data_IF_234919988724
#
_entry.id   IF_234919988724
#
_cell.length_a   1.000
_cell.length_b   1.000
_cell.length_c   1.000
_cell.angle_alpha   90.00
_cell.angle_beta   90.00
_cell.angle_gamma   90.00
#
_symmetry.space_group_name_H-M   'P 1'
#
loop_
_entity.id
_entity.type
_entity.pdbx_description
1 polymer ?
#
# COMPACT_ATOMS: atom_id res chain seq x y z
N UNK A 1 30.59 -17.90 25.28
CA UNK A 1 30.87 -18.23 24.28
C UNK A 1 29.78 -18.27 22.78
N UNK A 2 30.32 -17.56 21.62
CA UNK A 2 29.70 -17.32 20.90
C UNK A 2 29.08 -18.54 19.53
N UNK A 3 28.32 -19.50 20.16
CA UNK A 3 27.90 -20.71 19.28
C UNK A 3 28.22 -20.51 17.69
N UNK A 4 27.60 -19.70 17.10
CA UNK A 4 28.14 -18.80 16.00
C UNK A 4 29.42 -19.11 15.40
N UNK A 5 30.33 -19.29 16.13
CA UNK A 5 31.77 -19.01 15.62
C UNK A 5 32.61 -20.50 15.47
N UNK A 6 31.80 -21.39 16.61
CA UNK A 6 31.94 -22.91 16.39
C UNK A 6 31.41 -23.80 15.20
N UNK A 7 30.13 -23.62 14.43
CA UNK A 7 29.82 -23.72 13.47
C UNK A 7 30.20 -23.90 12.16
N UNK A 8 31.56 -22.48 12.58
CA UNK A 8 32.12 -22.49 10.93
C UNK A 8 33.18 -23.35 10.73
N UNK A 9 33.30 -24.16 11.34
CA UNK A 9 34.34 -24.56 11.79
C UNK A 9 34.51 -26.67 11.64
N UNK A 10 33.14 -27.01 11.62
CA UNK A 10 33.01 -28.39 11.72
C UNK A 10 31.96 -28.88 10.24
N UNK A 11 32.49 -29.95 10.49
CA UNK A 11 32.38 -30.44 8.79
C UNK A 11 30.90 -30.84 8.98
N UNK A 12 30.30 -30.94 9.96
CA UNK A 12 28.65 -30.89 10.47
C UNK A 12 27.63 -30.63 11.69
N UNK A 13 27.64 -29.52 11.01
CA UNK A 13 26.45 -28.57 12.04
C UNK A 13 25.48 -28.66 12.98
N UNK A 14 25.02 -29.63 12.30
CA UNK A 14 23.50 -29.84 12.23
C UNK A 14 23.19 -31.23 13.62
N UNK A 15 24.53 -32.19 13.83
CA UNK A 15 24.25 -32.73 14.87
C UNK A 15 24.97 -31.77 16.56
N UNK A 16 24.77 -30.66 16.50
CA UNK A 16 24.99 -30.08 17.25
C UNK A 16 24.10 -28.62 17.78
N UNK A 17 23.08 -29.17 17.05
CA UNK A 17 22.06 -28.00 17.77
C UNK A 17 21.37 -28.16 18.50
N UNK A 18 21.86 -29.51 18.98
CA UNK A 18 21.04 -30.22 20.06
C UNK A 18 21.39 -29.60 21.72
N UNK A 19 23.12 -30.12 21.37
CA UNK A 19 23.76 -30.22 22.31
C UNK A 19 23.91 -28.57 22.63
N UNK A 20 24.21 -27.55 21.48
CA UNK A 20 23.69 -26.60 22.02
C UNK A 20 22.76 -25.79 22.71
N UNK A 21 21.77 -26.63 22.58
CA UNK A 21 20.23 -26.15 23.41
C UNK A 21 20.59 -26.16 24.98
N UNK A 22 21.18 -27.87 25.20
CA UNK A 22 21.61 -27.96 26.38
C UNK A 22 22.67 -27.28 27.16
N UNK A 23 24.18 -27.29 26.34
CA UNK A 23 24.99 -26.16 26.93
C UNK A 23 24.64 -24.97 27.14
N UNK A 24 23.44 -24.34 26.31
CA UNK A 24 22.98 -23.05 27.09
C UNK A 24 22.43 -23.10 28.12
N UNK A 25 21.10 -24.12 28.17
CA UNK A 25 19.87 -24.34 29.83
C UNK A 25 21.31 -24.91 30.64
N UNK A 26 22.24 -25.77 30.57
CA UNK A 26 23.42 -25.62 31.67
C UNK A 26 23.66 -24.12 31.85
N UNK A 27 24.36 -23.27 31.23
CA UNK A 27 24.78 -22.39 31.57
C UNK A 27 23.60 -21.18 32.48
N UNK A 28 22.15 -21.29 31.76
CA UNK A 28 21.68 -20.34 32.24
C UNK A 28 21.11 -21.22 34.02
N UNK A 29 21.11 -22.53 34.05
CA UNK A 29 21.17 -23.19 35.29
C UNK A 29 22.44 -22.67 36.20
N UNK A 30 23.16 -22.45 35.62
CA UNK A 30 24.86 -22.19 36.64
C UNK A 30 24.40 -20.95 37.20
N UNK A 31 24.28 -20.22 36.27
CA UNK A 31 23.82 -18.39 36.63
C UNK A 31 22.58 -18.71 37.85
N UNK A 32 21.52 -18.97 37.52
CA UNK A 32 20.48 -19.14 38.35
C UNK A 32 20.84 -19.66 39.59
N UNK A 33 21.58 -20.68 39.74
CA UNK A 33 21.87 -21.52 40.67
C UNK A 33 23.13 -20.38 42.12
N UNK A 34 23.68 -20.03 41.21
CA UNK A 34 24.72 -18.79 41.91
C UNK A 34 24.13 -17.71 42.28
N UNK A 35 22.43 -17.16 41.55
CA UNK A 35 21.82 -16.55 42.34
C UNK A 35 20.69 -16.60 43.53
N UNK A 36 21.14 -18.54 43.43
CA UNK A 36 20.18 -19.22 44.49
C UNK A 36 20.91 -19.15 45.55
N UNK A 37 22.20 -19.09 45.32
CA UNK A 37 23.61 -18.70 46.27
C UNK A 37 24.44 -20.20 46.32
N UNK A 38 23.88 -20.98 45.28
CA UNK A 38 24.71 -22.59 45.10
C UNK A 38 25.61 -22.26 44.44
N UNK A 39 27.50 -22.12 44.24
CA UNK A 39 28.44 -21.97 43.54
C UNK A 39 28.76 -22.86 42.65
N UNK A 40 28.72 -24.32 43.15
CA UNK A 40 29.34 -25.88 42.50
C UNK A 40 28.58 -26.75 41.86
N UNK A 41 27.09 -25.81 41.20
CA UNK A 41 26.23 -26.57 40.54
C UNK A 41 26.85 -27.01 39.05
N UNK A 42 26.81 -28.35 38.87
CA UNK A 42 27.75 -28.92 37.88
C UNK A 42 26.83 -29.77 36.77
N UNK A 43 27.25 -30.08 36.29
CA UNK A 43 26.52 -31.02 34.60
C UNK A 43 25.67 -32.51 35.16
N UNK A 44 26.47 -32.98 36.26
CA UNK A 44 25.72 -34.11 37.27
C UNK A 44 25.00 -34.04 38.01
N UNK A 45 24.77 -32.60 38.10
CA UNK A 45 22.95 -31.63 39.05
C UNK A 45 21.79 -32.08 37.70
N UNK A 46 22.43 -31.88 36.95
CA UNK A 46 21.49 -32.28 35.48
C UNK A 46 21.16 -33.97 35.04
N UNK A 47 22.45 -34.43 35.32
CA UNK A 47 21.99 -35.90 34.49
C UNK A 47 21.61 -37.01 35.37
N UNK A 48 22.07 -36.35 36.44
CA UNK A 48 22.24 -37.74 37.99
C UNK A 48 21.72 -37.12 39.27
N UNK A 49 20.76 -36.49 39.13
CA UNK A 49 20.06 -35.41 40.23
C UNK A 49 20.47 -36.61 41.57
N UNK A 50 21.06 -36.68 43.06
CA UNK A 50 20.86 -36.83 43.95
C UNK A 50 20.11 -35.87 44.66
N UNK A 51 18.91 -36.92 45.60
CA UNK A 51 17.93 -36.64 46.39
C UNK A 51 18.09 -35.05 47.23
N UNK A 52 19.06 -35.62 48.23
CA UNK A 52 19.91 -34.90 49.37
C UNK A 52 20.33 -33.28 48.40
N UNK A 53 20.96 -33.16 46.92
CA UNK A 53 21.48 -32.17 46.55
C UNK A 53 20.56 -31.80 45.47
N UNK A 54 19.23 -32.01 44.79
CA UNK A 54 18.07 -31.47 44.33
C UNK A 54 17.76 -31.02 45.24
N UNK A 55 17.03 -31.50 46.83
CA UNK A 55 16.57 -31.07 47.56
C UNK A 55 17.20 -28.93 47.96
N UNK A 56 18.19 -29.12 48.06
CA UNK A 56 19.74 -28.27 48.34
C UNK A 56 18.99 -26.90 47.52
N UNK A 57 19.22 -27.61 46.20
CA UNK A 57 18.88 -27.07 45.27
C UNK A 57 17.38 -25.96 44.66
N UNK A 58 16.56 -26.64 45.22
CA UNK A 58 15.22 -26.27 44.82
C UNK A 58 14.24 -25.59 46.29
N UNK A 59 15.39 -25.65 47.24
CA UNK A 59 15.00 -24.74 48.55
C UNK A 59 15.28 -23.48 48.09
N UNK A 60 16.73 -23.23 47.41
CA UNK A 60 17.91 -22.60 47.44
C UNK A 60 16.59 -21.43 46.20
N UNK A 61 16.02 -22.11 45.08
CA UNK A 61 15.05 -22.03 44.34
C UNK A 61 13.83 -20.64 44.67
N UNK A 62 13.41 -22.17 46.02
CA UNK A 62 12.21 -21.29 46.29
C UNK A 62 12.21 -20.07 47.06
N UNK A 63 13.45 -19.79 47.79
CA UNK A 63 14.09 -18.99 48.52
C UNK A 63 13.84 -17.51 47.91
N UNK A 64 14.53 -17.91 46.40
CA UNK A 64 14.93 -16.82 45.47
C UNK A 64 13.01 -16.67 45.22
N UNK A 65 12.11 -17.52 44.79
CA UNK A 65 11.29 -16.75 44.49
C UNK A 65 10.47 -16.69 45.73
N UNK A 66 10.26 -16.75 46.69
CA UNK A 66 9.82 -15.98 47.68
C UNK A 66 10.15 -14.27 47.76
N UNK A 67 11.62 -14.16 47.82
CA UNK A 67 12.26 -13.05 47.54
C UNK A 67 11.97 -12.29 46.74
N UNK A 68 11.85 -12.66 45.47
CA UNK A 68 11.26 -11.74 44.66
C UNK A 68 9.93 -11.20 44.53
N UNK A 69 9.12 -12.75 44.96
CA UNK A 69 7.61 -12.25 45.26
C UNK A 69 7.57 -11.09 46.46
N UNK A 70 8.36 -11.27 47.52
CA UNK A 70 8.21 -9.83 48.55
C UNK A 70 8.55 -8.69 48.43
N UNK A 71 9.86 -8.32 47.20
CA UNK A 71 10.18 -7.41 46.70
C UNK A 71 8.95 -7.15 45.20
N UNK A 72 8.45 -7.70 44.59
CA UNK A 72 7.51 -7.45 44.14
C UNK A 72 6.31 -6.57 43.93
N UNK A 73 6.08 -6.39 45.27
CA UNK A 73 4.96 -6.03 45.99
C UNK A 73 5.54 -4.63 46.15
N UNK A 74 6.65 -4.22 46.41
CA UNK A 74 7.30 -3.17 46.85
C UNK A 74 7.56 -2.47 45.78
N UNK A 75 7.51 -3.02 44.49
CA UNK A 75 7.74 -2.71 42.97
C UNK A 75 6.72 -2.35 42.50
N UNK A 76 5.75 -3.06 42.98
CA UNK A 76 3.98 -3.08 41.96
C UNK A 76 4.05 -1.70 41.64
N UNK A 77 3.64 -0.88 42.61
CA UNK A 77 2.98 0.80 41.64
C UNK A 77 4.40 1.29 40.83
N UNK A 78 5.10 0.91 40.73
CA UNK A 78 6.42 1.44 39.72
C UNK A 78 6.00 0.45 38.35
N UNK A 79 6.38 -0.60 38.56
CA UNK A 79 5.49 -1.10 37.32
C UNK A 79 4.47 -1.02 36.86
N UNK A 80 3.64 -1.02 37.54
CA UNK A 80 1.87 -0.51 36.89
C UNK A 80 2.18 1.01 36.60
N UNK A 81 2.79 1.88 37.21
CA UNK A 81 3.29 3.43 36.47
C UNK A 81 4.04 3.26 35.37
N UNK A 82 5.11 2.40 34.99
CA UNK A 82 5.67 2.04 34.06
C UNK A 82 4.41 1.27 32.86
N UNK A 83 3.65 0.78 33.44
CA UNK A 83 3.23 0.13 32.24
C UNK A 83 1.90 1.10 31.64
N UNK A 84 1.35 1.78 32.31
CA UNK A 84 0.40 2.83 31.83
C UNK A 84 1.24 3.69 31.24
N UNK A 85 2.41 4.34 30.98
CA UNK A 85 3.50 5.11 30.37
C UNK A 85 3.66 4.20 28.95
N UNK A 86 3.84 3.32 29.13
CA UNK A 86 4.06 2.06 27.64
C UNK A 86 2.72 2.07 27.14
N UNK A 87 1.52 2.42 27.64
CA UNK A 87 0.44 2.10 26.97
C UNK A 87 0.56 3.46 26.28
N UNK A 88 0.57 4.88 27.16
CA UNK A 88 0.31 6.27 27.07
C UNK A 88 1.33 6.18 25.73
N UNK A 89 2.51 5.92 25.90
CA UNK A 89 3.67 5.88 24.49
C UNK A 89 2.83 5.42 23.52
N UNK A 90 2.81 4.21 23.32
CA UNK A 90 2.28 3.67 22.33
C UNK A 90 1.05 4.46 21.36
N UNK A 91 0.08 4.87 21.99
CA UNK A 91 -0.94 5.28 21.85
C UNK A 91 -0.86 6.74 21.26
N UNK A 92 0.80 7.48 21.45
CA UNK A 92 1.06 8.55 20.69
C UNK A 92 1.76 8.11 20.01
N UNK A 93 2.68 7.59 19.66
CA UNK A 93 3.33 7.10 18.81
C UNK A 93 2.50 6.96 17.71
N UNK A 94 0.86 6.34 17.70
CA UNK A 94 -0.01 5.60 16.52
C UNK A 94 -0.78 6.58 16.61
N UNK A 95 -0.90 7.56 17.14
CA UNK A 95 -1.48 9.46 16.61
C UNK A 95 -0.43 10.21 15.69
N UNK A 96 0.56 10.27 16.40
CA UNK A 96 1.88 10.89 15.65
C UNK A 96 2.02 9.87 14.10
N UNK A 97 1.68 8.53 14.27
CA UNK A 97 1.88 8.05 12.55
C UNK A 97 0.79 8.79 11.94
N UNK A 98 -0.09 8.36 12.86
CA UNK A 98 -1.39 8.85 11.60
C UNK A 98 -1.85 10.32 11.44
N UNK A 99 -0.85 11.23 12.18
CA UNK A 99 -0.57 12.63 12.08
C UNK A 99 0.16 12.85 10.69
N UNK A 100 1.23 12.13 10.34
CA UNK A 100 2.32 11.83 9.76
C UNK A 100 1.97 11.55 8.33
N UNK A 101 0.88 10.93 8.35
CA UNK A 101 0.08 10.12 7.53
C UNK A 101 -0.81 11.42 6.57
N UNK A 102 -1.85 11.68 7.46
CA UNK A 102 -2.25 13.01 7.15
C UNK A 102 -1.87 14.07 6.34
N UNK A 103 -0.68 14.76 7.20
CA UNK A 103 0.54 15.39 6.48
C UNK A 103 0.59 15.04 5.34
N UNK A 104 1.35 14.24 5.14
CA UNK A 104 1.97 14.00 3.49
C UNK A 104 0.26 13.49 2.68
N UNK A 105 -0.40 13.18 2.62
CA UNK A 105 -1.50 13.10 2.19
C UNK A 105 -1.94 14.59 1.70
N UNK A 106 -2.25 15.19 2.78
CA UNK A 106 -2.20 16.73 2.46
C UNK A 106 -1.21 17.25 1.67
N UNK A 107 -0.13 17.20 1.90
CA UNK A 107 0.81 17.56 0.83
C UNK A 107 0.59 16.96 -0.22
N UNK A 108 0.49 15.97 -0.82
CA UNK A 108 0.36 15.68 -1.80
C UNK A 108 -0.88 15.78 -2.91
N UNK A 109 -2.03 16.14 -2.32
CA UNK A 109 -3.31 17.01 -2.60
C UNK A 109 -2.81 18.16 -2.94
N UNK A 110 -2.27 19.03 -2.34
CA UNK A 110 -1.65 20.31 -2.25
C UNK A 110 -0.74 20.51 -3.52
N UNK A 111 0.11 19.75 -3.51
CA UNK A 111 0.85 19.60 -5.00
C UNK A 111 -0.47 19.07 -6.15
N UNK A 112 -0.72 18.48 -6.49
CA UNK A 112 -1.85 18.04 -7.14
C UNK A 112 -2.20 19.28 -7.52
N UNK A 113 -2.96 19.49 -6.59
CA UNK A 113 -4.00 20.83 -7.33
C UNK A 113 -3.10 22.42 -7.20
N UNK A 114 -1.58 22.42 -6.82
CA UNK A 114 -0.75 23.59 -7.86
C UNK A 114 -0.78 23.33 -9.02
N UNK A 115 -0.75 21.78 -9.30
CA UNK A 115 -0.44 21.39 -10.66
C UNK A 115 -1.25 21.76 -11.95
N UNK A 116 -2.58 21.46 -11.57
CA UNK A 116 -3.73 21.57 -11.76
C UNK A 116 -4.20 23.71 -12.12
N UNK A 117 -3.82 24.15 -10.72
CA UNK A 117 -3.71 25.18 -11.03
C UNK A 117 -3.17 25.66 -12.08
N UNK A 118 -1.58 24.98 -12.26
CA UNK A 118 -1.14 26.11 -13.30
C UNK A 118 -1.34 25.99 -14.45
N UNK A 119 -1.63 24.54 -14.98
CA UNK A 119 -2.46 23.83 -16.33
C UNK A 119 -3.20 25.17 -16.71
N UNK A 120 -4.28 25.09 -15.77
CA UNK A 120 -5.35 26.35 -16.02
C UNK A 120 -4.56 27.41 -16.22
N UNK A 121 -4.09 28.23 -15.36
CA UNK A 121 -3.27 29.25 -15.94
C UNK A 121 -2.67 28.99 -17.06
N UNK A 122 -1.79 28.11 -17.76
CA UNK A 122 -1.36 28.37 -18.99
C UNK A 122 -2.39 28.14 -20.02
N UNK A 123 -3.61 27.49 -20.03
CA UNK A 123 -4.28 27.39 -21.13
C UNK A 123 -4.93 28.81 -21.02
N UNK A 124 -5.59 29.50 -20.07
CA UNK A 124 -5.81 31.35 -19.35
C UNK A 124 -4.83 31.54 -20.94
N UNK A 125 -3.35 31.36 -20.73
CA UNK A 125 -2.25 32.90 -21.24
C UNK A 125 -2.97 32.13 -22.74
N UNK A 126 -2.61 31.16 -22.80
CA UNK A 126 -2.72 30.99 -24.50
C UNK A 126 -3.80 31.24 -25.15
N UNK A 127 -5.19 31.24 -24.57
CA UNK A 127 -6.44 31.99 -24.79
C UNK A 127 -6.16 33.17 -24.95
N UNK A 128 -5.89 33.69 -24.09
CA UNK A 128 -5.82 35.20 -24.03
C UNK A 128 -4.46 35.94 -24.99
N UNK A 129 -3.51 35.19 -25.78
CA UNK A 129 -2.81 35.46 -26.75
C UNK A 129 -3.14 35.25 -27.82
N UNK A 130 -4.11 34.16 -28.07
CA UNK A 130 -5.06 33.88 -29.48
C UNK A 130 -5.71 35.23 -29.45
N UNK A 131 -6.85 35.28 -28.41
CA UNK A 131 -7.82 36.26 -28.35
C UNK A 131 -7.13 37.68 -28.87
N UNK A 132 -5.93 38.10 -28.26
CA UNK A 132 -5.26 39.11 -29.39
C UNK A 132 -4.78 39.27 -30.20
N UNK A 133 -4.03 38.38 -30.68
CA UNK A 133 -4.61 37.26 -32.54
C UNK A 133 -4.94 37.87 -33.16
N UNK A 134 -6.50 37.17 -32.76
CA UNK A 134 -8.02 37.15 -33.42
C UNK A 134 -7.96 38.77 -33.18
N UNK A 135 -8.51 39.38 -32.50
CA UNK A 135 -7.87 40.71 -32.47
C UNK A 135 -7.69 41.91 -33.12
N UNK A 136 -6.14 41.43 -33.21
CA UNK A 136 -5.17 42.46 -34.48
C UNK A 136 -6.06 42.21 -35.76
N UNK A 137 -6.36 40.82 -36.17
CA UNK A 137 -6.90 40.43 -37.22
C UNK A 137 -8.14 40.76 -37.48
N UNK A 138 -8.90 40.90 -36.77
CA UNK A 138 -10.01 41.73 -37.21
C UNK A 138 -9.77 43.30 -37.27
N UNK A 139 -8.71 43.53 -36.39
CA UNK A 139 -8.41 45.43 -36.78
C UNK A 139 -7.75 45.52 -38.03
N UNK A 140 -7.10 44.81 -38.63
CA UNK A 140 -7.04 44.46 -40.25
C UNK A 140 -8.01 43.88 -41.35
N UNK A 141 -8.55 43.50 -40.81
CA UNK A 141 -9.70 43.08 -41.73
C UNK A 141 -10.81 44.43 -42.03
N UNK A 142 -10.61 45.06 -41.01
CA UNK A 142 -12.15 46.16 -40.66
C UNK A 142 -11.14 47.47 -41.58
N UNK A 143 -9.87 47.48 -41.20
CA UNK A 143 -9.13 48.54 -41.94
C UNK A 143 -9.55 48.45 -43.86
N UNK A 144 -8.76 46.94 -44.28
CA UNK A 144 -9.12 46.96 -45.45
C UNK A 144 -10.45 47.29 -45.98
N UNK A 145 -11.25 46.26 -45.24
CA UNK A 145 -12.50 46.20 -45.70
C UNK A 145 -12.80 48.02 -45.89
N UNK A 146 -12.65 48.77 -44.71
CA UNK A 146 -13.46 50.33 -45.03
C UNK A 146 -11.69 50.94 -46.31
N UNK A 147 -10.87 50.37 -46.35
CA UNK A 147 -10.27 51.00 -47.80
C UNK A 147 -11.13 50.25 -49.20
N UNK A 148 -11.42 48.90 -48.93
CA UNK A 148 -12.07 48.96 -50.09
C UNK A 148 -13.43 49.41 -50.45
N UNK A 149 -14.47 49.69 -49.66
CA UNK A 149 -15.70 50.03 -49.41
C UNK A 149 -15.17 51.70 -49.58
N UNK A 150 -14.14 52.15 -49.47
CA UNK A 150 -14.23 53.73 -50.44
C UNK A 150 -13.39 53.45 -51.72
N UNK A 151 -12.78 52.26 -52.14
CA UNK A 151 -12.36 52.44 -53.80
C UNK A 151 -13.72 52.51 -54.45
N UNK A 152 -14.65 51.31 -53.94
CA UNK A 152 -15.82 50.42 -54.67
C UNK A 152 -16.59 51.89 -54.52
N UNK A 153 -16.67 52.89 -53.49
CA UNK A 153 -17.47 54.47 -53.89
C UNK A 153 -16.71 55.21 -54.88
N UNK A 154 -15.76 55.12 -55.10
CA UNK A 154 -14.53 56.02 -56.17
C UNK A 154 -15.18 55.51 -57.07
N UNK A 155 -15.29 54.19 -57.20
CA UNK A 155 -15.54 53.22 -58.73
C UNK A 155 -16.70 53.52 -59.08
N UNK A 156 -17.68 53.79 -57.96
CA UNK A 156 -19.42 53.64 -58.52
C UNK A 156 -19.49 55.37 -59.05
N UNK A 157 -19.02 56.32 -57.91
CA UNK A 157 -18.96 57.83 -58.77
C UNK A 157 -18.33 57.79 -60.31
N UNK A 158 -17.27 57.24 -60.36
CA UNK A 158 -16.71 57.40 -61.77
C UNK A 158 -18.02 56.75 -63.08
N UNK A 159 -17.99 55.44 -63.19
CA UNK A 159 -19.11 55.19 -63.38
C UNK A 159 -20.35 55.53 -63.86
N UNK A 160 -20.72 56.27 -62.87
CA UNK A 160 -22.10 57.41 -62.64
C UNK A 160 -21.98 58.87 -63.42
N UNK A 161 -20.32 59.00 -63.35
CA UNK A 161 -20.22 59.96 -64.07
C UNK A 161 -19.53 59.78 -65.67
N UNK A 162 -19.52 58.89 -66.07
CA UNK A 162 -19.02 58.17 -67.22
C UNK A 162 -20.49 58.10 -68.11
N UNK A 163 -21.75 57.24 -67.40
CA UNK A 163 -22.77 57.01 -67.73
C UNK A 163 -23.62 58.52 -68.16
N UNK A 164 -23.20 59.19 -67.61
CA UNK A 164 -23.79 60.53 -67.38
C UNK A 164 -23.10 61.58 -68.68
N UNK A 165 -22.30 61.05 -68.57
CA UNK A 165 -21.11 61.56 -69.78
C UNK A 165 -21.45 60.63 -71.20
N UNK A 166 -21.55 59.30 -71.00
CA UNK A 166 -22.28 58.88 -72.07
C UNK A 166 -23.46 59.58 -72.73
N UNK A 167 -24.47 59.57 -71.86
CA UNK A 167 -26.03 60.23 -72.26
C UNK A 167 -25.63 61.68 -72.92
N UNK A 168 -24.68 62.42 -72.67
CA UNK A 168 -24.56 63.62 -73.39
C UNK A 168 -24.09 63.12 -74.77
N UNK A 169 -22.89 62.30 -74.55
CA UNK A 169 -22.87 62.03 -76.01
C UNK A 169 -23.27 61.57 -77.13
N UNK A 170 -24.31 60.49 -76.72
CA UNK A 170 -25.41 59.90 -77.10
C UNK A 170 -26.69 60.93 -77.67
N UNK A 171 -26.92 62.06 -77.00
CA UNK A 171 -27.85 63.17 -77.58
C UNK A 171 -26.83 64.18 -78.35
N UNK A 172 -25.66 63.96 -78.60
CA UNK A 172 -24.77 64.67 -79.09
C UNK A 172 -24.74 63.87 -80.30
N UNK A 173 -24.55 62.20 -80.27
CA UNK A 173 -24.54 61.64 -81.89
C UNK A 173 -26.18 61.98 -82.28
N UNK A 174 -26.82 61.50 -82.08
CA UNK A 174 -28.36 61.54 -82.07
C UNK A 174 -28.67 63.28 -82.37
N UNK A 175 -28.17 64.58 -82.55
CA UNK A 175 -28.36 65.55 -83.01
C UNK A 175 -27.52 65.46 -84.25
N UNK A 176 -26.44 64.70 -84.30
CA UNK A 176 -25.21 64.81 -85.37
C UNK A 176 -25.74 63.74 -86.46
N UNK A 177 -26.70 62.81 -86.42
CA UNK A 177 -27.40 61.43 -87.15
C UNK A 177 -28.20 62.20 -87.47
N UNK A 178 -29.41 63.07 -87.03
CA UNK A 178 -29.96 64.31 -87.92
C UNK A 178 -29.57 64.93 -88.90
N UNK A 179 -27.98 65.36 -88.76
CA UNK A 179 -27.18 66.27 -90.07
C UNK A 179 -26.78 65.14 -91.09
N UNK A 180 -26.77 63.54 -91.00
CA UNK A 180 -25.86 62.71 -91.60
C UNK A 180 -26.77 62.31 -92.55
N UNK A 181 -27.76 62.69 -93.12
CA UNK A 181 -27.90 62.15 -94.45
C UNK A 181 -28.46 62.84 -95.83
N UNK A 182 -27.93 63.28 -96.33
CA UNK A 182 -27.39 63.40 -98.00
C UNK A 182 -26.72 62.68 -98.83
N UNK A 183 -26.97 61.99 -99.93
CA UNK A 183 -26.26 60.83 -101.02
C UNK A 183 -26.07 60.03 -100.38
N UNK A 184 -26.62 59.13 -100.16
CA UNK A 184 -26.20 56.99 -100.41
C UNK A 184 -25.85 56.82 -101.55
N UNK A 185 -25.77 57.62 -102.78
CA UNK A 185 -25.60 57.00 -104.43
C UNK A 185 -24.15 57.35 -104.65
N UNK A 186 -22.94 57.63 -103.97
CA UNK A 186 -21.72 57.79 -104.36
C UNK A 186 -21.14 56.12 -104.42
N UNK A 187 -21.16 55.59 -102.52
CA UNK A 187 -20.85 54.26 -102.38
C UNK A 187 -21.47 53.30 -103.18
N UNK A 188 -22.85 53.30 -103.70
CA UNK A 188 -23.17 51.88 -104.77
C UNK A 188 -21.72 51.87 -105.57
N UNK A 189 -20.98 52.79 -105.96
CA UNK A 189 -20.26 52.47 -107.10
C UNK A 189 -18.87 52.14 -106.83
N UNK A 190 -17.80 52.36 -106.11
CA UNK A 190 -17.28 51.92 -105.32
C UNK A 190 -17.43 50.41 -104.78
N UNK A 191 -18.02 49.83 -104.62
CA UNK A 191 -18.78 48.30 -103.84
C UNK A 191 -18.26 47.78 -105.26
N UNK A 192 -18.23 47.41 -106.70
CA UNK A 192 -18.90 46.45 -107.12
C UNK A 192 -17.42 46.31 -107.74
N UNK A 193 -16.55 47.37 -107.74
CA UNK A 193 -14.67 47.08 -108.12
C UNK A 193 -14.41 46.11 -107.22
N UNK A 194 -14.48 46.66 -105.75
CA UNK A 194 -13.76 45.96 -104.51
C UNK A 194 -14.24 44.02 -104.68
N UNK A 195 -15.47 44.02 -105.12
CA UNK A 195 -16.14 42.42 -105.43
C UNK A 195 -14.94 42.00 -105.88
N UNK A 196 -14.33 42.33 -106.79
CA UNK A 196 -14.02 40.98 -107.67
C UNK A 196 -12.17 40.58 -106.97
N UNK A 197 -11.66 41.82 -106.29
CA UNK A 197 -10.56 41.58 -105.51
C UNK A 197 -10.51 40.96 -104.64
N UNK A 198 -12.05 41.18 -103.54
CA UNK A 198 -12.62 40.59 -102.21
C UNK A 198 -12.44 39.14 -102.59
N UNK A 199 -13.34 38.15 -103.60
CA UNK A 199 -13.37 37.18 -104.24
C UNK A 199 -12.25 36.29 -104.00
N UNK A 200 -10.99 36.44 -104.77
CA UNK A 200 -9.54 36.03 -104.62
C UNK A 200 -9.21 35.97 -102.81
N UNK A 201 -9.17 37.26 -102.63
CA UNK A 201 -8.75 37.42 -100.94
C UNK A 201 -9.63 36.79 -99.74
N UNK A 202 -10.88 36.46 -100.44
CA UNK A 202 -11.93 35.52 -99.70
C UNK A 202 -11.40 33.88 -99.87
N UNK A 203 -10.81 33.33 -100.77
CA UNK A 203 -10.54 31.97 -100.79
C UNK A 203 -8.84 31.65 -100.09
N UNK A 204 -8.51 32.88 -100.55
CA UNK A 204 -7.07 32.66 -99.23
C UNK A 204 -7.49 33.29 -98.10
N UNK A 205 -8.31 34.08 -97.31
CA UNK A 205 -8.63 34.34 -96.41
C UNK A 205 -9.01 33.40 -95.67
N UNK A 206 -10.27 32.34 -96.51
CA UNK A 206 -11.09 31.39 -95.93
C UNK A 206 -10.02 30.10 -95.68
N UNK A 207 -9.57 30.00 -96.64
CA UNK A 207 -7.76 28.99 -96.20
C UNK A 207 -7.34 29.29 -95.17
N UNK A 208 -6.12 30.47 -95.04
CA UNK A 208 -5.85 30.47 -94.01
C UNK A 208 -7.09 30.83 -92.40
N UNK A 209 -8.26 31.33 -92.93
CA UNK A 209 -9.26 31.11 -91.58
C UNK A 209 -9.38 29.71 -91.25
N UNK A 210 -9.61 28.68 -91.84
CA UNK A 210 -9.72 27.54 -91.77
C UNK A 210 -8.12 26.78 -90.99
N UNK A 211 -7.33 27.22 -91.73
CA UNK A 211 -5.97 26.81 -90.86
C UNK A 211 -5.84 27.44 -89.50
N UNK A 212 -6.30 28.99 -89.18
CA UNK A 212 -6.14 29.40 -88.31
C UNK A 212 -7.46 28.84 -86.78
N UNK A 213 -7.90 28.46 -87.63
CA UNK A 213 -8.95 27.64 -86.58
C UNK A 213 -9.08 26.49 -86.44
N UNK A 214 -8.17 25.53 -87.28
CA UNK A 214 -7.59 24.33 -86.73
C UNK A 214 -6.49 24.32 -86.08
N UNK A 215 -5.50 25.32 -85.58
CA UNK A 215 -4.69 25.77 -84.45
C UNK A 215 -5.22 26.55 -83.43
N UNK A 216 -6.44 27.38 -83.65
CA UNK A 216 -6.94 27.23 -82.16
C UNK A 216 -7.60 26.75 -81.49
N UNK A 217 -7.71 25.80 -82.03
CA UNK A 217 -8.82 23.86 -81.69
C UNK A 217 -7.56 23.61 -81.15
N UNK A 218 -6.13 23.48 -82.00
CA UNK A 218 -5.05 23.05 -81.28
C UNK A 218 -4.59 24.10 -79.86
N UNK A 219 -4.83 24.66 -79.70
CA UNK A 219 -4.63 25.86 -78.83
C UNK A 219 -5.48 25.59 -77.37
N UNK A 220 -7.02 25.37 -77.45
CA UNK A 220 -7.74 25.44 -76.73
C UNK A 220 -7.69 23.65 -76.22
N UNK A 221 -7.29 22.73 -77.59
CA UNK A 221 -6.71 21.30 -76.54
C UNK A 221 -5.58 21.05 -75.72
N UNK A 222 -4.94 21.93 -75.76
CA UNK A 222 -3.50 22.20 -74.62
C UNK A 222 -3.69 23.23 -73.90
N UNK A 223 -4.72 24.13 -74.05
CA UNK A 223 -5.50 25.23 -72.65
C UNK A 223 -5.99 24.00 -71.59
N UNK A 224 -6.83 22.72 -72.44
CA UNK A 224 -7.87 22.20 -71.77
C UNK A 224 -6.56 21.18 -70.97
N UNK A 225 -5.89 20.40 -71.47
CA UNK A 225 -4.95 19.53 -70.80
C UNK A 225 -3.93 20.46 -69.86
N UNK A 226 -3.90 21.52 -69.88
CA UNK A 226 -2.85 22.29 -69.09
C UNK A 226 -3.86 22.74 -67.70
N UNK A 227 -5.35 22.77 -68.06
CA UNK A 227 -6.12 23.07 -67.02
C UNK A 227 -5.96 21.43 -66.26
N UNK A 228 -6.26 20.56 -66.79
CA UNK A 228 -6.22 19.19 -66.02
C UNK A 228 -4.92 18.84 -65.53
N UNK A 229 -3.71 19.38 -66.41
CA UNK A 229 -2.96 18.97 -65.07
C UNK A 229 -2.65 19.87 -64.05
N UNK A 230 -3.05 21.15 -64.19
CA UNK A 230 -3.24 22.29 -62.76
C UNK A 230 -3.93 21.30 -61.57
N UNK A 231 -4.85 20.98 -62.28
CA UNK A 231 -5.94 20.08 -61.45
C UNK A 231 -5.74 19.10 -60.23
N UNK A 232 -4.66 18.33 -61.18
CA UNK A 232 -3.91 17.24 -60.85
C UNK A 232 -2.90 17.70 -59.88
N UNK A 233 -2.20 18.51 -59.77
CA UNK A 233 -1.22 19.02 -59.05
C UNK A 233 -2.04 19.31 -58.02
N UNK A 234 -2.70 20.30 -58.24
CA UNK A 234 -3.53 20.94 -56.59
C UNK A 234 -3.82 19.73 -56.06
N UNK A 235 -4.69 18.48 -56.86
CA UNK A 235 -5.22 17.44 -55.46
C UNK A 235 -3.99 16.93 -55.30
N UNK A 236 -2.91 16.65 -55.58
CA UNK A 236 -0.93 15.99 -55.56
C UNK A 236 -1.42 16.90 -53.57
N UNK A 237 -1.43 17.86 -54.44
CA UNK A 237 -0.46 18.79 -53.08
C UNK A 237 -1.47 19.13 -52.14
N UNK A 238 -2.49 19.50 -52.31
CA UNK A 238 -3.71 19.91 -51.48
C UNK A 238 -4.09 18.51 -50.56
N UNK A 239 -4.11 17.00 -51.06
CA UNK A 239 -4.84 16.03 -50.31
C UNK A 239 -3.77 14.56 -50.21
N UNK A 240 -3.48 14.50 -51.32
CA UNK A 240 -2.77 13.54 -51.19
C UNK A 240 -1.06 13.51 -50.00
N UNK A 241 0.00 14.77 -50.22
CA UNK A 241 1.19 15.17 -49.55
C UNK A 241 0.17 15.23 -48.12
N UNK A 242 -0.67 15.75 -47.64
CA UNK A 242 -0.52 16.02 -46.26
C UNK A 242 -1.34 14.31 -45.70
N UNK A 243 -2.08 13.90 -46.71
CA UNK A 243 -2.12 12.44 -46.42
C UNK A 243 -1.61 11.44 -46.00
N UNK A 244 -0.60 11.81 -46.83
CA UNK A 244 0.64 10.54 -46.83
C UNK A 244 1.14 11.12 -45.87
N UNK A 245 1.77 12.50 -44.88
CA UNK A 245 1.95 12.80 -44.02
C UNK A 245 1.43 12.40 -42.75
N UNK A 246 0.15 12.55 -42.21
CA UNK A 246 -1.10 11.79 -41.72
C UNK A 246 -0.53 10.60 -41.73
N UNK A 247 -0.52 10.01 -42.78
CA UNK A 247 -0.52 8.13 -42.55
C UNK A 247 1.09 7.94 -41.91
N UNK A 248 2.03 8.44 -42.20
CA UNK A 248 3.68 8.09 -42.11
C UNK A 248 3.42 8.64 -40.02
N UNK A 249 3.20 9.48 -39.94
CA UNK A 249 2.77 10.03 -38.23
C UNK A 249 1.91 8.70 -37.32
N UNK A 250 1.04 8.51 -37.89
CA UNK A 250 0.01 7.26 -37.65
C UNK A 250 0.91 5.97 -37.72
N UNK A 251 1.78 6.00 -38.70
CA UNK A 251 1.96 4.39 -38.85
C UNK A 251 3.42 4.10 -37.52
N UNK A 252 4.52 5.96 -37.30
CA UNK A 252 5.17 5.84 -36.43
C UNK A 252 4.55 6.37 -35.12
N UNK A 253 3.43 6.37 -34.56
CA UNK A 253 2.61 6.25 -33.05
C UNK A 253 1.83 4.56 -33.24
N UNK A 254 1.94 4.18 -34.53
CA UNK A 254 1.39 2.49 -34.39
C UNK A 254 3.17 1.81 -34.09
N UNK A 255 3.93 2.15 -34.55
CA UNK A 255 5.16 1.30 -34.20
C UNK A 255 6.03 1.73 -32.73
N UNK A 256 5.66 2.63 -32.18
CA UNK A 256 5.59 3.08 -30.55
C UNK A 256 4.86 2.53 -29.77
N UNK A 257 3.30 2.25 -29.81
CA UNK A 257 2.90 1.40 -28.98
C UNK A 257 2.90 0.28 -29.36
N UNK A 258 2.92 -0.69 -30.12
CA UNK A 258 3.72 -2.03 -30.63
C UNK A 258 4.72 -1.97 -29.72
N UNK A 259 5.72 -1.39 -29.73
CA UNK A 259 7.43 -1.57 -28.74
C UNK A 259 6.47 -1.41 -27.37
N UNK A 260 5.81 -0.75 -26.98
CA UNK A 260 5.06 -0.81 -25.43
C UNK A 260 4.31 -1.38 -25.15
N UNK A 261 3.26 -1.97 -26.18
CA UNK A 261 3.19 -3.38 -25.25
C UNK A 261 3.67 -4.58 -25.45
N UNK A 262 5.03 -4.52 -26.34
CA UNK A 262 5.95 -5.93 -26.42
C UNK A 262 6.70 -5.59 -24.58
N UNK A 263 6.71 -4.29 -24.57
CA UNK A 263 7.15 -4.19 -22.56
C UNK A 263 6.67 -4.12 -21.84
N UNK A 264 5.69 -3.94 -21.69
CA UNK A 264 4.17 -4.50 -21.34
C UNK A 264 3.89 -6.05 -20.97
N UNK A 265 3.89 -6.46 -21.75
CA UNK A 265 3.62 -7.75 -22.10
C UNK A 265 4.85 -8.87 -21.62
N UNK A 266 5.85 -7.92 -21.76
CA UNK A 266 7.48 -8.93 -20.72
C UNK A 266 7.22 -8.38 -19.13
N UNK A 267 6.54 -7.02 -18.91
CA UNK A 267 6.37 -6.90 -16.95
C UNK A 267 5.28 -7.84 -17.16
N UNK A 268 4.76 -7.76 -17.91
CA UNK A 268 2.80 -8.98 -17.16
C UNK A 268 3.83 -10.29 -16.89
N UNK A 269 4.34 -10.42 -18.00
CA UNK A 269 4.75 -11.82 -17.60
C UNK A 269 6.09 -12.03 -16.17
N UNK A 270 7.00 -11.25 -15.66
CA UNK A 270 7.17 -10.87 -14.69
C UNK A 270 6.19 -10.82 -13.15
N UNK A 271 5.66 -9.96 -13.60
CA UNK A 271 4.42 -9.75 -12.36
C UNK A 271 3.97 -11.20 -12.31
N UNK A 272 3.88 -12.20 -13.39
CA UNK A 272 2.61 -13.58 -13.52
C UNK A 272 4.13 -14.04 -12.87
N UNK A 273 4.84 -14.01 -13.02
CA UNK A 273 6.03 -14.89 -12.39
C UNK A 273 6.50 -15.09 -10.80
N UNK A 274 6.05 -13.82 -10.38
CA UNK A 274 6.48 -13.33 -8.98
C UNK A 274 5.15 -13.78 -7.87
N UNK A 275 4.72 -13.44 -8.62
CA UNK A 275 2.74 -13.95 -8.18
C UNK A 275 3.25 -15.52 -8.17
N UNK A 276 3.21 -16.47 -8.80
CA UNK A 276 3.53 -17.76 -8.56
C UNK A 276 4.22 -17.96 -7.45
N UNK A 277 5.28 -17.20 -7.45
CA UNK A 277 6.35 -17.30 -6.38
C UNK A 277 5.57 -16.37 -5.18
N UNK A 278 5.11 -16.09 -4.62
CA UNK A 278 4.45 -15.50 -3.55
C UNK A 278 3.47 -16.72 -3.27
N UNK A 279 2.54 -16.93 -4.15
CA UNK A 279 1.61 -18.08 -4.03
C UNK A 279 2.05 -19.22 -3.11
N UNK A 280 3.20 -19.83 -3.49
CA UNK A 280 4.15 -20.79 -3.23
C UNK A 280 4.63 -20.48 -2.17
N UNK A 281 5.04 -19.47 -1.81
CA UNK A 281 5.59 -19.14 -0.76
C UNK A 281 4.38 -18.80 0.87
N UNK A 282 3.53 -18.37 0.51
CA UNK A 282 1.73 -18.39 1.05
C UNK A 282 1.40 -19.74 1.33
N UNK A 283 1.56 -20.53 0.59
CA UNK A 283 1.04 -21.77 0.97
C UNK A 283 1.95 -22.75 1.77
N UNK A 284 3.01 -22.57 1.86
CA UNK A 284 4.44 -23.22 2.51
C UNK A 284 4.33 -22.66 4.09
N UNK A 285 3.58 -21.06 4.09
CA UNK A 285 3.49 -20.78 5.52
C UNK A 285 2.43 -21.36 6.45
N UNK A 286 1.28 -21.49 5.26
CA UNK A 286 0.32 -21.95 5.77
C UNK A 286 -0.04 -22.99 5.91
N UNK A 287 0.72 -24.54 5.56
CA UNK A 287 1.15 -25.49 5.85
C UNK A 287 1.81 -25.22 7.04
N UNK A 288 3.19 -24.70 7.50
CA UNK A 288 3.41 -24.65 8.45
C UNK A 288 3.03 -24.55 9.50
N UNK A 289 2.10 -23.49 9.35
CA UNK A 289 1.16 -22.43 10.17
C UNK A 289 0.34 -23.67 10.78
N UNK A 290 -0.54 -24.46 9.73
CA UNK A 290 -1.31 -25.83 10.29
C UNK A 290 -0.69 -26.51 10.75
N UNK A 291 0.59 -26.82 10.80
CA UNK A 291 1.65 -27.86 11.47
C UNK A 291 1.54 -27.50 12.84
N UNK A 292 2.31 -26.26 13.58
CA UNK A 292 2.44 -25.99 14.56
C UNK A 292 1.33 -25.45 15.62
N UNK A 293 -0.69 -25.12 14.64
CA UNK A 293 -1.25 -25.49 15.34
C UNK A 293 -1.74 -26.75 16.16
N UNK A 294 -1.52 -27.72 15.25
CA UNK A 294 -1.66 -29.33 15.10
C UNK A 294 -0.61 -29.58 16.62
N UNK A 295 0.13 -29.13 16.33
CA UNK A 295 1.24 -29.15 17.34
C UNK A 295 0.59 -28.75 18.90
N UNK A 296 0.47 -27.51 18.84
CA UNK A 296 -0.17 -26.70 20.00
C UNK A 296 -1.13 -27.52 20.42
N UNK A 297 -2.12 -27.85 19.87
CA UNK A 297 -3.16 -28.83 20.04
C UNK A 297 -3.05 -29.89 20.95
N UNK A 298 -1.97 -30.87 20.37
CA UNK A 298 -1.70 -31.92 20.99
C UNK A 298 -0.59 -32.01 22.15
N UNK A 299 -0.01 -30.58 22.57
CA UNK A 299 0.69 -30.06 23.90
C UNK A 299 -0.50 -29.54 25.04
N UNK A 300 -1.76 -28.72 24.90
CA UNK A 300 -2.33 -28.99 25.28
C UNK A 300 -3.18 -29.58 25.61
N UNK A 301 -3.67 -30.75 24.77
CA UNK A 301 -3.89 -31.76 25.25
C UNK A 301 -3.32 -32.96 26.22
N UNK A 302 -2.31 -32.88 26.17
CA UNK A 302 -1.06 -33.69 27.01
C UNK A 302 -1.03 -33.05 28.07
N UNK A 303 -0.70 -31.12 28.11
CA UNK A 303 -0.87 -30.89 29.16
C UNK A 303 -2.30 -30.72 30.23
N UNK A 304 -3.10 -31.02 29.27
CA UNK A 304 -4.80 -30.81 30.55
C UNK A 304 -4.96 -32.49 30.83
N UNK A 305 -4.48 -33.54 30.15
CA UNK A 305 -4.49 -34.88 30.77
C UNK A 305 -3.59 -34.90 32.22
N UNK A 306 -2.32 -34.14 31.96
CA UNK A 306 -1.33 -34.53 33.38
C UNK A 306 -2.22 -33.63 34.08
N UNK A 307 -2.50 -32.40 34.11
CA UNK A 307 -3.04 -31.97 34.71
C UNK A 307 -4.18 -32.55 35.58
N UNK A 308 -4.92 -33.21 34.76
CA UNK A 308 -6.25 -34.37 35.50
C UNK A 308 -5.43 -35.67 36.20
N UNK A 309 -4.59 -35.62 35.98
CA UNK A 309 -3.96 -36.72 36.22
C UNK A 309 -3.28 -36.50 37.71
N UNK A 310 -2.77 -35.12 37.98
CA UNK A 310 -1.91 -34.79 39.09
C UNK A 310 -3.44 -33.83 39.75
N UNK A 311 -4.23 -33.66 39.69
CA UNK A 311 -5.85 -33.55 40.36
C UNK A 311 -5.87 -35.01 40.78
N UNK A 312 -6.45 -35.76 40.35
CA UNK A 312 -6.64 -37.33 40.88
C UNK A 312 -5.84 -37.79 41.98
N UNK A 313 -4.08 -37.70 41.78
CA UNK A 313 -3.27 -37.99 42.92
C UNK A 313 -3.24 -36.99 44.01
N UNK A 314 -3.57 -35.66 44.01
CA UNK A 314 -3.80 -34.83 44.67
C UNK A 314 -4.95 -35.07 45.84
N UNK A 315 -6.13 -35.66 45.15
CA UNK A 315 -7.24 -36.04 45.98
C UNK A 315 -6.89 -37.45 46.39
N UNK A 316 -6.31 -38.36 46.01
CA UNK A 316 -5.86 -39.13 46.71
C UNK A 316 -5.07 -38.73 48.08
N UNK A 317 -4.23 -38.44 47.69
CA UNK A 317 -3.53 -37.92 48.41
C UNK A 317 -4.09 -37.18 49.92
N UNK A 318 -4.92 -36.27 49.94
CA UNK A 318 -6.09 -35.45 50.43
C UNK A 318 -6.92 -36.25 51.24
N UNK A 319 -7.49 -37.31 50.57
CA UNK A 319 -7.83 -38.69 51.31
C UNK A 319 -7.42 -39.22 52.24
N UNK A 320 -6.34 -39.72 51.86
CA UNK A 320 -5.55 -40.33 52.71
C UNK A 320 -5.13 -39.30 53.97
N UNK A 321 -4.29 -38.02 53.63
CA UNK A 321 -4.52 -37.27 54.66
C UNK A 321 -5.53 -37.17 55.75
N UNK A 322 -7.25 -37.21 55.10
CA UNK A 322 -7.88 -36.84 56.09
C UNK A 322 -8.36 -37.94 56.75
N UNK A 323 -7.44 -39.69 56.20
CA UNK A 323 -8.00 -40.61 57.21
C UNK A 323 -6.95 -40.75 57.56
N UNK A 324 -5.75 -40.09 57.77
CA UNK A 324 -4.35 -40.01 58.16
C UNK A 324 -4.81 -39.42 59.80
N UNK A 325 -5.42 -37.99 59.60
CA UNK A 325 -5.68 -37.01 60.68
C UNK A 325 -6.87 -38.08 61.78
N UNK A 326 -7.92 -38.78 61.10
CA UNK A 326 -8.94 -39.50 61.67
C UNK A 326 -7.92 -40.23 62.80
N UNK A 327 -6.90 -41.05 62.37
CA UNK A 327 -6.37 -41.83 63.03
C UNK A 327 -6.23 -41.15 63.96
N UNK A 328 -5.30 -40.32 63.79
CA UNK A 328 -4.16 -39.47 64.69
C UNK A 328 -5.05 -39.24 65.81
N UNK A 329 -6.53 -38.29 65.84
CA UNK A 329 -7.21 -37.96 66.56
C UNK A 329 -7.55 -39.06 67.66
N UNK A 330 -8.23 -40.29 66.74
CA UNK A 330 -8.08 -41.73 67.87
C UNK A 330 -7.06 -42.18 68.26
N UNK A 331 -5.71 -41.93 68.45
CA UNK A 331 -4.99 -42.24 68.97
C UNK A 331 -4.34 -41.12 70.09
N UNK A 332 -4.78 -39.80 69.88
CA UNK A 332 -4.96 -39.19 71.02
C UNK A 332 -6.31 -39.10 72.11
N UNK A 333 -7.33 -39.68 71.41
CA UNK A 333 -8.53 -39.62 72.64
C UNK A 333 -8.30 -41.26 73.39
N UNK A 334 -7.39 -42.10 72.62
CA UNK A 334 -7.01 -43.68 73.41
C UNK A 334 -5.84 -42.92 74.31
N UNK A 335 -5.23 -42.00 74.18
CA UNK A 335 -3.48 -41.77 74.81
C UNK A 335 -4.12 -40.81 76.15
N UNK A 336 -5.17 -40.05 75.78
CA UNK A 336 -6.39 -39.16 76.84
C UNK A 336 -6.79 -40.11 77.59
N UNK A 337 -7.45 -41.41 77.32
CA UNK A 337 -7.96 -42.06 78.07
C UNK A 337 -7.50 -43.05 79.18
N UNK A 338 -5.98 -43.41 78.14
CA UNK A 338 -4.82 -43.75 79.26
C UNK A 338 -4.37 -42.58 80.44
N UNK A 339 -4.26 -41.39 79.92
CA UNK A 339 -3.59 -40.70 80.95
C UNK A 339 -4.40 -40.50 82.09
N UNK A 340 -6.04 -40.28 81.80
CA UNK A 340 -6.83 -40.65 82.98
C UNK A 340 -6.90 -42.06 83.76
N UNK A 341 -6.93 -42.64 83.29
CA UNK A 341 -6.95 -43.92 83.90
C UNK A 341 -5.17 -44.54 85.28
N UNK A 342 -4.50 -43.98 84.06
CA UNK A 342 -3.20 -43.25 85.03
C UNK A 342 -3.14 -42.63 86.06
N UNK A 343 -3.92 -41.37 86.24
CA UNK A 343 -4.20 -40.85 86.97
C UNK A 343 -5.02 -40.81 88.05
N UNK A 344 -6.13 -41.59 87.94
CA UNK A 344 -7.14 -42.01 89.18
C UNK A 344 -6.66 -43.14 89.51
N UNK A 345 -5.68 -43.92 89.22
CA UNK A 345 -4.77 -45.82 89.31
C UNK A 345 -3.80 -44.70 90.53
N UNK A 346 -3.17 -43.04 90.17
CA UNK A 346 -2.19 -42.65 90.99
C UNK A 346 -2.91 -42.43 92.33
N UNK A 347 -4.19 -41.45 92.03
CA UNK A 347 -5.05 -41.10 93.16
C UNK A 347 -5.39 -42.34 93.91
N UNK A 348 -5.80 -43.43 93.77
CA UNK A 348 -5.75 -44.54 94.02
C UNK A 348 -4.91 -45.23 94.97
N UNK A 349 -3.55 -45.25 94.69
CA UNK A 349 -2.43 -45.29 95.13
C UNK A 349 -2.12 -44.72 96.13
N UNK A 350 -2.49 -43.26 96.03
CA UNK A 350 -1.91 -42.29 97.00
C UNK A 350 -3.10 -42.44 98.12
N UNK A 351 -4.12 -42.75 98.11
CA UNK A 351 -5.57 -42.78 99.17
C UNK A 351 -4.96 -44.26 99.86
N UNK A 352 -4.38 -45.03 99.24
CA UNK A 352 -4.01 -46.27 99.63
C UNK A 352 -2.92 -46.27 100.74
N UNK A 353 -1.84 -45.50 99.81
CA UNK A 353 -0.54 -45.16 100.66
C UNK A 353 -0.94 -44.21 102.20
N UNK A 354 -1.96 -43.46 101.89
CA UNK A 354 -2.41 -42.68 103.17
C UNK A 354 -3.00 -43.30 103.70
N UNK A 355 -3.84 -44.33 103.68
CA UNK A 355 -4.49 -44.90 104.66
C UNK A 355 -3.49 -46.65 105.33
N UNK A 356 -2.30 -46.85 104.90
CA UNK A 356 -1.52 -47.48 105.41
C UNK A 356 -0.48 -46.40 106.44
N UNK A 357 -0.02 -45.12 106.22
CA UNK A 357 0.27 -44.55 107.01
C UNK A 357 -0.60 -43.77 108.40
N UNK A 358 -1.90 -43.74 107.48
CA UNK A 358 -2.64 -43.50 109.01
C UNK A 358 -3.20 -44.74 110.03
N UNK A 359 -3.18 -46.21 109.47
CA UNK A 359 -3.37 -47.12 109.87
C UNK A 359 -2.10 -47.12 110.57
N UNK A 360 -0.76 -46.98 110.30
CA UNK A 360 0.96 -47.29 111.23
C UNK A 360 0.69 -46.61 112.43
N UNK A 361 0.12 -44.80 112.18
CA UNK A 361 0.10 -43.96 112.93
C UNK A 361 -0.46 -44.37 113.90
N UNK A 362 -2.06 -44.84 113.79
CA UNK A 362 -2.77 -45.54 114.95
C UNK A 362 -2.02 -46.85 115.78
N UNK A 363 -1.91 -47.66 114.92
CA UNK A 363 -0.55 -48.42 115.61
C UNK A 363 0.60 -47.78 116.27
N UNK A 364 1.22 -47.02 115.82
CA UNK A 364 2.25 -45.73 117.00
C UNK A 364 1.33 -45.37 118.06
N UNK A 365 0.53 -44.98 117.64
CA UNK A 365 -0.67 -43.98 118.74
C UNK A 365 -0.85 -45.27 120.03
N UNK A 366 -1.18 -46.76 119.61
CA UNK A 366 -1.50 -48.07 120.55
C UNK A 366 -0.42 -48.24 120.95
N UNK A 367 0.85 -48.27 120.22
CA UNK A 367 1.99 -48.43 121.10
C UNK A 367 2.51 -47.32 122.35
N UNK A 368 2.20 -46.32 122.00
CA UNK A 368 2.60 -45.22 122.77
C UNK A 368 1.59 -44.71 123.91
N UNK A 369 0.64 -45.34 123.74
CA UNK A 369 -0.64 -45.62 124.70
C UNK A 369 -0.44 -46.60 125.74
N UNK A 370 0.07 -47.85 125.58
CA UNK A 370 0.63 -48.81 125.99
C UNK A 370 1.63 -48.81 126.74
N UNK A 371 2.61 -48.06 126.57
CA UNK A 371 3.88 -47.72 127.14
C UNK A 371 3.43 -46.71 127.88
N UNK A 372 2.60 -45.58 128.15
CA UNK A 372 1.88 -44.50 128.83
C UNK A 372 1.42 -45.52 129.91
N UNK A 373 0.81 -46.58 129.93
CA UNK A 373 0.23 -47.35 130.66
C UNK A 373 1.28 -48.30 131.59
N UNK A 374 2.58 -48.14 131.41
CA UNK A 374 3.07 -48.87 132.26
C UNK A 374 4.31 -48.22 133.33
N UNK A 375 3.58 -46.64 133.41
CA UNK A 375 4.46 -46.23 134.23
C UNK A 375 3.56 -45.59 135.10
#
# INVERSE_FOLDING_TARGET
PNFKSVQQTMDYPELLDDAASEITFFKHMCKLMKLCGIRDFGFKDLVSPSKARLRIQLSGIINLCLFYRDQSEMYKETIDQRDVLIEELSSLELQYRDMQLKKEETKQAAANRSKEIQEVENECCEIEAEIAQQNKLQGSIRHETGELKKRFNKIKDMVTTHHLSIQKLENEENNLKSRIVRSPDRIKRQMNGIRAALKEKQNNFDSLSSRLHKEQQKIDLVDDSMQDLNKCYDIMKTELEPAIEEYNKKAEESMTVKEQLKSNDLILSDLKNKKLDLERKLRQRQEKLSHLRKQSSRKMDTASQELKFAQQELALVEKDRAHGLERVDEAEKKVLSIKNKMEEDRVLARKEIQCMIDTYKDFESQIVEKELALI
#
